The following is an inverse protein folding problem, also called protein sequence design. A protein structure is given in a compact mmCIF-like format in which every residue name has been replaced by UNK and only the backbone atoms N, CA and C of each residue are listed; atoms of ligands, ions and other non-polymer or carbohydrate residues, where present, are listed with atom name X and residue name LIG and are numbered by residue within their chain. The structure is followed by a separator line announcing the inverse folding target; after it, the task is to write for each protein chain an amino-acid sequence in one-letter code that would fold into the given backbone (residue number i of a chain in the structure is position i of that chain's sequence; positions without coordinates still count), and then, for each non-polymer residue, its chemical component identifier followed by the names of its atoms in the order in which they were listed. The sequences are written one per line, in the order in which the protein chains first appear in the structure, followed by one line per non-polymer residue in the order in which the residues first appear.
data_IF_948261494242
#
_entry.id   IF_948261494242
#
_cell.length_a   1.000
_cell.length_b   1.000
_cell.length_c   1.000
_cell.angle_alpha   90.00
_cell.angle_beta   90.00
_cell.angle_gamma   90.00
#
_symmetry.space_group_name_H-M   'P 1'
#
loop_
_entity.id
_entity.type
_entity.pdbx_description
1 polymer ?
#
# COMPACT_ATOMS: atom_id res chain seq x y z
N UNK A 1 15.60 -44.33 -76.54
CA UNK A 1 14.75 -42.88 -75.96
C UNK A 1 13.82 -43.09 -75.42
N UNK A 2 14.17 -43.07 -73.99
CA UNK A 2 12.74 -43.01 -73.36
C UNK A 2 11.94 -42.13 -72.48
N UNK A 3 11.21 -41.65 -73.09
CA UNK A 3 10.59 -40.54 -72.02
C UNK A 3 9.39 -40.78 -71.12
N UNK A 4 10.14 -40.57 -69.72
CA UNK A 4 9.42 -40.48 -68.31
C UNK A 4 8.30 -39.44 -68.67
N UNK A 5 7.15 -39.73 -68.87
CA UNK A 5 5.87 -39.09 -68.52
C UNK A 5 5.49 -38.84 -66.93
N UNK A 6 5.95 -37.50 -66.25
CA UNK A 6 5.83 -37.47 -65.13
C UNK A 6 4.38 -36.83 -65.35
N UNK A 7 3.64 -37.29 -64.63
CA UNK A 7 2.01 -37.43 -64.70
C UNK A 7 1.77 -36.99 -62.89
N UNK A 8 2.36 -35.20 -62.90
CA UNK A 8 2.57 -34.76 -62.12
C UNK A 8 1.67 -34.02 -61.61
N UNK A 9 0.55 -34.87 -60.68
CA UNK A 9 -0.45 -34.18 -59.87
C UNK A 9 0.10 -32.90 -59.26
N UNK A 10 -0.28 -31.64 -59.23
CA UNK A 10 -0.33 -30.44 -58.57
C UNK A 10 -0.97 -30.81 -57.67
N UNK A 11 -0.74 -30.99 -56.13
CA UNK A 11 -1.56 -30.98 -54.94
C UNK A 11 -0.77 -29.37 -54.38
N UNK A 12 -2.41 -28.63 -54.69
CA UNK A 12 -2.51 -27.57 -54.11
C UNK A 12 -2.94 -27.53 -52.63
N UNK A 13 -1.77 -27.07 -52.31
CA UNK A 13 -1.80 -27.55 -50.66
C UNK A 13 -2.41 -26.36 -50.06
N UNK A 14 -4.27 -25.80 -49.33
CA UNK A 14 -4.41 -24.93 -49.19
C UNK A 14 -3.92 -23.93 -48.21
N UNK A 15 -3.64 -22.97 -48.08
CA UNK A 15 -3.17 -22.24 -47.07
C UNK A 15 -4.11 -22.32 -46.11
N UNK A 16 -3.45 -22.49 -44.09
CA UNK A 16 -4.51 -22.42 -43.34
C UNK A 16 -3.69 -21.80 -42.29
N UNK A 17 -4.48 -20.90 -42.35
CA UNK A 17 -4.62 -19.71 -41.01
C UNK A 17 -4.42 -20.22 -39.70
N UNK A 18 -3.91 -19.56 -38.87
CA UNK A 18 -3.71 -19.93 -37.59
C UNK A 18 -5.55 -19.34 -37.01
N UNK A 19 -5.77 -20.31 -35.84
CA UNK A 19 -6.67 -20.11 -35.44
C UNK A 19 -6.74 -20.01 -33.95
N UNK A 20 -6.84 -18.91 -33.21
CA UNK A 20 -6.78 -19.02 -31.88
C UNK A 20 -8.00 -18.71 -30.42
N UNK A 21 -7.66 -19.54 -29.91
CA UNK A 21 -9.12 -19.82 -28.54
C UNK A 21 -9.52 -18.19 -27.78
N UNK A 22 -10.36 -18.14 -27.03
CA UNK A 22 -10.90 -17.03 -26.38
C UNK A 22 -9.30 -17.52 -25.26
N UNK A 23 -9.66 -16.00 -24.43
CA UNK A 23 -8.60 -15.29 -23.59
C UNK A 23 -8.67 -15.99 -22.44
N UNK A 24 -7.88 -16.55 -21.48
CA UNK A 24 -7.86 -16.97 -20.12
C UNK A 24 -8.10 -15.97 -19.29
N UNK A 25 -8.60 -15.97 -18.03
CA UNK A 25 -9.02 -15.35 -17.09
C UNK A 25 -7.07 -14.85 -16.59
N UNK A 26 -7.50 -13.45 -16.04
CA UNK A 26 -6.21 -12.13 -15.86
C UNK A 26 -6.07 -13.01 -14.69
N UNK A 27 -4.66 -13.16 -14.62
CA UNK A 27 -3.74 -13.05 -13.57
C UNK A 27 -4.21 -12.20 -12.43
N UNK A 28 -3.12 -12.11 -10.98
CA UNK A 28 -2.88 -11.76 -9.95
C UNK A 28 -2.39 -10.41 -10.52
N UNK A 29 -2.64 -9.10 -9.65
CA UNK A 29 -1.69 -8.28 -9.94
C UNK A 29 -0.30 -8.58 -9.26
N UNK A 30 0.49 -8.29 -10.11
CA UNK A 30 2.20 -8.54 -9.78
C UNK A 30 2.64 -7.32 -8.26
N UNK A 31 1.51 -6.38 -8.54
CA UNK A 31 2.09 -5.38 -7.11
C UNK A 31 1.06 -5.89 -6.15
N UNK A 32 1.31 -6.00 -4.50
CA UNK A 32 0.38 -6.14 -4.02
C UNK A 32 -0.19 -4.67 -2.90
N UNK A 33 0.19 -3.61 -3.70
CA UNK A 33 0.06 -2.28 -3.30
C UNK A 33 0.43 -1.44 -4.29
N UNK A 34 -0.61 -0.71 -4.70
CA UNK A 34 -0.77 0.48 -5.99
C UNK A 34 -0.59 -0.34 -7.11
N UNK A 35 0.45 0.29 -7.96
CA UNK A 35 0.37 0.20 -9.44
C UNK A 35 1.32 -0.73 -9.64
N UNK A 36 0.77 -2.14 -10.57
CA UNK A 36 1.20 -3.19 -10.89
C UNK A 36 0.74 -3.58 -12.34
N UNK A 37 1.26 -5.03 -12.87
CA UNK A 37 0.42 -5.74 -13.99
C UNK A 37 -0.24 -7.05 -13.85
N UNK A 38 -1.38 -6.93 -14.27
CA UNK A 38 -1.74 -8.38 -14.60
C UNK A 38 -1.03 -8.84 -16.00
N UNK A 39 -1.45 -10.22 -16.39
CA UNK A 39 -1.35 -10.82 -17.71
C UNK A 39 -2.29 -11.97 -17.97
N UNK A 40 -2.84 -12.21 -19.03
CA UNK A 40 -3.58 -13.24 -19.59
C UNK A 40 -3.15 -14.22 -20.87
N UNK A 41 -3.50 -15.23 -20.80
CA UNK A 41 -3.42 -15.85 -22.22
C UNK A 41 -3.90 -16.46 -23.24
N UNK A 42 -3.98 -16.58 -24.19
CA UNK A 42 -5.28 -17.57 -25.20
C UNK A 42 -4.36 -19.03 -26.02
N UNK A 43 -4.54 -20.02 -26.47
CA UNK A 43 -3.94 -20.71 -26.75
C UNK A 43 -4.77 -20.96 -28.35
N UNK A 44 -3.57 -21.47 -29.35
CA UNK A 44 -3.90 -21.53 -30.71
C UNK A 44 -4.63 -23.02 -30.29
N UNK A 45 -5.84 -22.91 -30.94
CA UNK A 45 -6.36 -24.01 -31.89
C UNK A 45 -6.38 -24.60 -32.81
N UNK A 46 -5.91 -23.95 -34.18
CA UNK A 46 -4.94 -23.89 -35.06
C UNK A 46 -4.03 -23.63 -35.65
N UNK A 47 -2.84 -24.33 -35.82
CA UNK A 47 -1.46 -23.67 -35.90
C UNK A 47 -1.55 -23.71 -37.82
N UNK A 48 -1.01 -22.22 -37.83
CA UNK A 48 -0.72 -22.19 -39.31
C UNK A 48 0.05 -22.92 -40.65
N UNK A 49 -0.36 -22.96 -41.30
CA UNK A 49 0.40 -24.07 -42.61
C UNK A 49 0.22 -23.65 -43.79
N UNK A 50 1.15 -24.18 -44.45
CA UNK A 50 1.60 -23.80 -45.98
C UNK A 50 1.20 -22.68 -46.31
N UNK A 51 1.75 -21.83 -45.86
CA UNK A 51 2.12 -20.06 -45.62
C UNK A 51 0.93 -19.11 -45.36
N UNK A 52 -0.24 -20.15 -44.72
CA UNK A 52 -1.23 -18.98 -43.82
C UNK A 52 -0.81 -18.43 -42.86
N UNK A 53 -1.63 -17.42 -42.57
CA UNK A 53 -1.45 -16.01 -41.53
C UNK A 53 -1.09 -16.61 -40.27
N UNK A 54 -0.11 -15.98 -39.45
CA UNK A 54 0.51 -15.92 -38.00
C UNK A 54 -0.39 -15.81 -37.18
N UNK A 55 -0.01 -16.70 -36.38
CA UNK A 55 -1.47 -16.56 -35.19
C UNK A 55 -1.44 -14.67 -34.37
N UNK A 56 -2.15 -13.88 -34.03
CA UNK A 56 -2.11 -13.11 -33.24
C UNK A 56 -1.94 -13.07 -31.93
N UNK A 57 -1.35 -12.40 -30.91
CA UNK A 57 -0.86 -12.13 -29.84
C UNK A 57 -1.44 -13.42 -29.17
N UNK A 58 -0.67 -14.20 -28.22
CA UNK A 58 -1.06 -15.04 -26.90
C UNK A 58 -1.04 -14.91 -26.29
N UNK A 59 -0.33 -13.35 -25.59
CA UNK A 59 -0.26 -13.07 -24.44
C UNK A 59 -0.42 -11.84 -24.40
N UNK A 60 -1.33 -11.03 -23.52
CA UNK A 60 -1.87 -9.59 -23.05
C UNK A 60 -1.52 -9.03 -21.68
N UNK A 61 -1.09 -7.73 -21.62
CA UNK A 61 -0.59 -7.22 -20.17
C UNK A 61 -1.19 -6.34 -20.16
N UNK A 62 -1.83 -5.87 -19.17
CA UNK A 62 -2.30 -4.69 -18.31
C UNK A 62 -2.19 -3.83 -17.36
N UNK A 63 -2.14 -2.72 -17.18
CA UNK A 63 -2.67 -2.04 -16.22
C UNK A 63 -3.27 -2.72 -14.89
N UNK A 64 -2.72 -3.09 -13.68
CA UNK A 64 -3.55 -3.15 -12.22
C UNK A 64 -3.39 -2.04 -11.39
N UNK A 65 -4.02 -2.27 -10.13
CA UNK A 65 -3.75 -1.04 -9.06
C UNK A 65 -4.35 -2.36 -7.80
N UNK A 66 -3.22 -3.06 -7.40
CA UNK A 66 -3.06 -3.87 -6.02
C UNK A 66 -4.12 -3.17 -4.81
N UNK A 67 -4.78 -3.37 -4.02
CA UNK A 67 -5.92 -3.03 -2.83
C UNK A 67 -5.63 -3.94 -1.50
N UNK A 68 -4.69 -4.74 -1.21
CA UNK A 68 -4.41 -5.01 0.03
C UNK A 68 -4.50 -4.06 0.90
N UNK A 69 -5.23 -4.48 2.06
CA UNK A 69 -5.74 -3.38 3.60
C UNK A 69 -4.16 -2.80 4.01
N UNK A 70 -3.17 -3.80 3.74
CA UNK A 70 -1.97 -3.33 4.16
C UNK A 70 -1.66 -2.42 3.92
N UNK A 71 -2.23 -1.62 2.70
CA UNK A 71 -1.67 -1.03 1.44
C UNK A 71 -1.91 0.17 2.10
N UNK A 72 -3.30 0.88 2.47
CA UNK A 72 -4.13 1.55 2.87
C UNK A 72 -3.53 2.03 4.18
N UNK A 73 -3.21 0.93 5.02
CA UNK A 73 -2.77 1.37 6.08
C UNK A 73 -1.41 1.95 6.55
N UNK A 74 -0.68 1.63 5.55
CA UNK A 74 0.46 2.11 5.01
C UNK A 74 1.00 3.97 4.77
N UNK A 75 -0.43 4.10 3.87
CA UNK A 75 -0.35 5.17 3.17
C UNK A 75 -1.14 5.65 4.18
N UNK A 76 -0.90 5.95 5.27
CA UNK A 76 -1.75 6.93 6.15
C UNK A 76 -0.86 7.63 6.94
N UNK A 77 -0.63 8.90 6.86
CA UNK A 77 -0.26 9.83 7.26
C UNK A 77 -0.18 10.17 8.96
N UNK A 78 0.32 10.03 9.42
CA UNK A 78 0.08 10.23 10.80
C UNK A 78 0.82 11.39 11.32
N UNK A 79 -0.46 12.21 12.42
CA UNK A 79 -0.02 13.67 12.73
C UNK A 79 0.56 13.29 14.31
N UNK A 80 1.24 14.05 14.70
CA UNK A 80 2.04 14.49 16.01
C UNK A 80 1.83 15.65 16.55
N UNK A 81 1.32 15.41 17.84
CA UNK A 81 1.39 16.92 18.55
C UNK A 81 2.58 16.18 19.82
N UNK A 82 3.28 17.08 21.03
CA UNK A 82 4.13 16.69 21.87
C UNK A 82 3.32 16.26 22.69
N UNK A 83 3.64 15.37 24.31
CA UNK A 83 2.91 15.11 25.07
C UNK A 83 2.25 15.81 26.04
N UNK A 84 2.97 17.00 26.23
CA UNK A 84 2.32 18.25 26.85
C UNK A 84 0.87 18.65 26.89
N UNK A 85 0.36 18.11 25.28
CA UNK A 85 -1.04 18.64 24.75
C UNK A 85 -2.18 16.98 24.92
N UNK A 86 -1.72 16.47 26.08
CA UNK A 86 -2.73 15.28 26.75
C UNK A 86 -3.32 15.74 27.47
N UNK A 87 -4.75 16.08 27.11
CA UNK A 87 -6.30 16.80 27.43
C UNK A 87 -6.75 15.34 28.34
N UNK A 88 -6.17 15.34 29.49
CA UNK A 88 -6.95 14.70 30.48
C UNK A 88 -8.44 15.13 30.99
N UNK A 89 -8.75 16.48 30.35
CA UNK A 89 -9.81 17.31 30.69
C UNK A 89 -11.22 16.72 30.07
N UNK A 90 -11.65 15.55 30.58
CA UNK A 90 -13.19 15.62 30.35
C UNK A 90 -14.13 17.03 30.58
N UNK A 91 -14.37 17.51 29.44
CA UNK A 91 -15.46 18.78 29.67
C UNK A 91 -16.23 19.00 30.45
N UNK A 92 -15.91 19.88 31.55
CA UNK A 92 -17.31 19.60 32.39
C UNK A 92 -18.56 20.77 32.09
N UNK A 93 -18.62 21.22 30.91
CA UNK A 93 -19.55 22.04 30.19
C UNK A 93 -20.10 21.01 28.86
N UNK A 94 -19.65 20.09 28.53
CA UNK A 94 -20.23 18.67 27.69
C UNK A 94 -21.74 18.36 27.79
N UNK A 95 -22.64 18.97 27.13
CA UNK A 95 -23.80 18.89 26.99
C UNK A 95 -24.40 17.39 27.32
N UNK A 96 -25.17 16.85 28.39
CA UNK A 96 -25.07 15.26 28.74
C UNK A 96 -26.02 14.43 27.79
N UNK A 97 -26.90 15.61 26.34
CA UNK A 97 -27.58 14.67 25.11
C UNK A 97 -26.68 14.73 23.90
N UNK A 98 -25.33 15.03 24.08
CA UNK A 98 -24.50 14.75 23.12
C UNK A 98 -24.53 13.01 23.00
N UNK A 99 -24.36 12.26 22.13
CA UNK A 99 -24.09 10.94 22.02
C UNK A 99 -22.74 10.78 22.50
N UNK A 100 -22.34 9.99 23.41
CA UNK A 100 -21.12 9.77 24.04
C UNK A 100 -20.12 9.66 22.70
N UNK A 101 -19.22 10.04 22.35
CA UNK A 101 -18.11 8.84 21.73
C UNK A 101 -17.80 7.78 22.42
N UNK A 102 -17.91 6.58 22.03
CA UNK A 102 -17.05 5.28 22.91
C UNK A 102 -15.86 5.70 23.25
N UNK A 103 -15.71 5.32 24.53
CA UNK A 103 -14.39 5.81 24.92
C UNK A 103 -13.71 4.31 25.03
N UNK A 104 -12.68 4.57 23.86
CA UNK A 104 -11.49 3.22 23.48
C UNK A 104 -10.74 3.31 23.95
N UNK A 105 -10.09 2.19 24.69
CA UNK A 105 -9.01 2.12 25.40
C UNK A 105 -7.75 2.53 24.66
N UNK A 106 -6.57 4.00 25.20
CA UNK A 106 -5.60 3.72 24.72
C UNK A 106 -4.48 3.21 24.24
N UNK A 107 -3.93 3.31 23.61
CA UNK A 107 -2.32 2.36 23.94
C UNK A 107 -1.14 3.21 23.46
N UNK A 108 -0.44 2.72 23.16
CA UNK A 108 1.32 3.11 22.93
C UNK A 108 2.06 2.59 21.81
N UNK A 109 2.33 3.51 21.13
CA UNK A 109 3.47 2.73 19.98
C UNK A 109 4.99 3.10 19.94
N UNK A 110 5.43 2.08 19.60
CA UNK A 110 6.97 2.48 19.80
C UNK A 110 7.49 2.16 17.89
N UNK A 111 7.88 3.68 17.66
CA UNK A 111 8.45 3.71 16.11
C UNK A 111 9.63 3.73 16.32
N UNK A 112 10.36 3.18 15.13
CA UNK A 112 12.14 3.80 14.87
C UNK A 112 11.76 4.76 14.26
N UNK A 113 12.48 6.00 13.95
CA UNK A 113 12.49 7.37 13.26
C UNK A 113 13.45 6.72 11.61
N UNK A 114 13.35 6.87 11.20
CA UNK A 114 13.64 6.07 9.41
C UNK A 114 14.29 7.45 8.69
N UNK A 115 13.31 7.98 8.86
CA UNK A 115 13.60 9.81 8.36
C UNK A 115 12.91 11.04 8.79
N UNK A 116 13.57 12.32 8.78
CA UNK A 116 13.11 13.47 9.52
C UNK A 116 13.82 14.56 8.32
N UNK A 117 12.77 15.54 8.26
CA UNK A 117 13.26 16.87 7.46
C UNK A 117 13.78 17.60 7.83
N UNK A 118 14.86 18.30 7.46
CA UNK A 118 15.21 19.25 8.50
C UNK A 118 14.41 20.38 9.30
N UNK A 119 14.10 20.44 8.98
CA UNK A 119 12.47 21.61 9.04
C UNK A 119 11.92 20.80 10.95
N UNK A 120 12.16 20.10 11.29
CA UNK A 120 12.00 19.06 12.99
C UNK A 120 12.87 19.65 13.37
N UNK A 121 14.52 20.12 12.86
CA UNK A 121 15.16 21.27 14.23
C UNK A 121 14.88 22.51 14.52
N UNK A 122 13.64 23.08 13.72
CA UNK A 122 12.83 24.73 14.28
C UNK A 122 12.64 25.17 15.29
N UNK A 123 11.91 23.19 16.42
CA UNK A 123 11.19 23.43 17.30
C UNK A 123 11.94 22.66 18.40
N UNK A 124 12.39 22.97 19.77
CA UNK A 124 12.59 22.05 21.09
C UNK A 124 12.00 20.59 20.72
N UNK A 125 10.54 20.49 20.89
CA UNK A 125 10.02 19.01 21.24
C UNK A 125 10.29 18.12 19.99
N UNK A 126 10.39 18.96 18.70
CA UNK A 126 10.69 18.46 17.27
C UNK A 126 12.14 18.19 17.23
N UNK A 127 13.15 18.39 17.83
CA UNK A 127 14.11 18.43 17.42
C UNK A 127 15.08 17.30 18.28
N UNK A 128 13.95 15.96 18.43
CA UNK A 128 14.50 15.03 19.03
C UNK A 128 14.11 13.70 17.56
N UNK A 129 13.54 14.13 16.99
CA UNK A 129 13.01 13.56 15.73
C UNK A 129 14.14 13.16 14.70
N UNK A 130 14.88 12.49 14.93
CA UNK A 130 16.70 12.43 14.21
C UNK A 130 16.40 10.86 13.78
N UNK A 131 17.35 10.58 12.98
CA UNK A 131 17.31 9.03 11.92
C UNK A 131 17.71 8.24 13.20
N UNK A 132 16.87 7.27 12.94
CA UNK A 132 17.37 5.84 14.21
C UNK A 132 17.22 6.51 15.51
N UNK A 133 16.09 7.67 15.67
CA UNK A 133 15.79 7.29 17.31
C UNK A 133 14.67 6.78 17.41
N UNK A 134 14.47 6.23 18.54
CA UNK A 134 13.07 5.53 18.75
C UNK A 134 12.25 6.43 19.48
N UNK A 135 11.60 6.26 18.94
CA UNK A 135 10.17 7.57 19.89
C UNK A 135 8.50 6.67 20.62
N UNK A 136 8.20 6.92 21.45
CA UNK A 136 6.93 6.78 21.98
C UNK A 136 5.86 7.40 21.61
N UNK A 137 5.25 7.30 21.33
CA UNK A 137 3.83 7.99 20.25
C UNK A 137 2.26 7.24 21.14
N UNK A 138 1.81 7.76 21.80
CA UNK A 138 0.08 7.26 22.39
C UNK A 138 -1.01 7.73 21.22
N UNK A 139 -1.30 6.94 21.32
CA UNK A 139 -2.95 6.79 20.47
C UNK A 139 -4.21 7.14 21.68
N UNK A 140 -4.61 7.60 21.40
CA UNK A 140 -5.70 8.44 22.96
C UNK A 140 -7.63 8.04 22.25
N UNK A 141 -8.48 7.93 22.54
CA UNK A 141 -9.61 7.36 22.41
C UNK A 141 -9.95 8.64 21.12
N UNK A 142 -10.12 10.24 21.72
CA UNK A 142 -9.87 10.99 20.72
C UNK A 142 -9.74 11.08 19.30
N UNK A 143 -8.67 10.40 19.03
CA UNK A 143 -7.62 10.05 17.53
C UNK A 143 -8.11 9.12 16.84
N UNK A 144 -8.97 7.95 18.00
CA UNK A 144 -9.43 6.79 17.11
C UNK A 144 -10.76 7.18 16.45
N UNK A 145 -10.92 8.35 15.81
CA UNK A 145 -12.38 8.87 14.70
C UNK A 145 -13.46 7.42 14.45
N UNK A 146 -12.46 6.79 13.88
CA UNK A 146 -13.57 5.91 12.69
C UNK A 146 -13.24 4.25 12.76
N UNK A 147 -11.93 4.12 14.24
CA UNK A 147 -11.31 2.37 14.19
C UNK A 147 -10.86 2.73 15.43
N UNK A 148 -10.58 1.44 15.61
CA UNK A 148 -9.93 0.92 17.06
C UNK A 148 -7.91 1.64 17.10
N UNK A 149 -7.65 2.16 16.07
CA UNK A 149 -6.37 2.44 15.63
C UNK A 149 -6.35 3.72 15.79
N UNK A 150 -5.02 4.89 15.63
CA UNK A 150 -4.55 5.96 15.02
C UNK A 150 -4.01 5.87 13.68
N UNK A 151 -4.40 6.81 12.68
CA UNK A 151 -4.27 6.75 11.83
C UNK A 151 -2.40 6.96 11.39
N UNK A 152 -2.23 6.01 10.99
CA UNK A 152 -0.42 6.28 10.75
C UNK A 152 0.51 5.39 11.79
N UNK A 153 -0.72 5.18 12.54
CA UNK A 153 0.08 4.08 14.27
C UNK A 153 1.03 2.97 13.12
N UNK A 154 0.92 2.82 12.23
CA UNK A 154 1.57 2.21 10.95
C UNK A 154 1.39 0.16 11.62
N UNK A 155 1.89 -0.51 10.44
CA UNK A 155 2.49 -2.14 10.47
C UNK A 155 3.53 -2.66 11.07
N UNK A 156 3.68 -3.43 11.68
CA UNK A 156 5.27 -3.71 12.24
C UNK A 156 5.92 -4.12 10.70
N UNK A 157 6.98 -3.56 10.89
CA UNK A 157 8.29 -3.82 9.79
C UNK A 157 7.40 -3.05 8.58
N UNK A 158 6.74 -2.08 8.55
CA UNK A 158 6.15 -1.24 7.37
C UNK A 158 6.74 -0.13 7.95
N UNK A 159 7.01 0.52 6.26
CA UNK A 159 7.60 2.02 6.78
C UNK A 159 6.43 2.64 6.47
N UNK A 160 5.97 4.01 7.49
CA UNK A 160 4.82 4.54 7.55
C UNK A 160 5.28 6.05 7.77
N UNK A 161 4.23 7.08 7.46
CA UNK A 161 4.78 8.35 7.65
C UNK A 161 4.15 9.34 8.14
N UNK A 162 4.62 10.32 8.37
CA UNK A 162 4.44 10.96 9.60
C UNK A 162 4.72 12.74 9.49
N UNK A 163 3.81 13.35 10.52
CA UNK A 163 4.01 15.32 10.16
C UNK A 163 3.67 15.61 11.45
N UNK A 164 4.55 16.84 11.82
CA UNK A 164 4.35 17.56 13.12
C UNK A 164 3.18 18.56 12.86
N UNK A 165 2.34 18.22 13.50
CA UNK A 165 0.89 19.27 13.26
C UNK A 165 1.09 20.41 13.62
N UNK A 166 2.07 21.47 14.79
CA UNK A 166 2.20 22.49 14.99
C UNK A 166 4.08 22.68 14.18
N UNK A 167 4.07 22.10 13.30
CA UNK A 167 5.76 22.35 13.39
C UNK A 167 5.45 21.84 11.35
N UNK A 168 5.18 23.23 10.49
CA UNK A 168 5.22 23.48 9.26
C UNK A 168 6.58 22.99 8.60
N UNK A 169 6.48 21.74 7.54
CA UNK A 169 7.55 21.16 7.13
C UNK A 169 8.06 20.19 7.82
N UNK A 170 8.40 20.16 8.81
CA UNK A 170 8.38 18.88 9.61
C UNK A 170 7.50 17.39 9.41
N UNK A 171 8.22 16.65 9.08
CA UNK A 171 7.47 15.22 8.25
C UNK A 171 9.03 14.51 8.47
N UNK A 172 8.51 13.01 8.22
CA UNK A 172 9.31 12.21 8.13
C UNK A 172 8.69 10.83 7.80
N UNK A 173 9.65 9.55 7.82
CA UNK A 173 8.74 8.25 8.41
C UNK A 173 9.41 7.56 9.53
N UNK A 174 8.89 6.38 9.87
CA UNK A 174 9.15 5.60 10.97
C UNK A 174 8.65 4.37 10.65
N UNK A 175 9.29 3.28 11.58
CA UNK A 175 8.35 1.67 11.21
C UNK A 175 8.55 1.70 12.95
N UNK A 176 7.43 0.99 12.72
CA UNK A 176 6.66 0.42 14.02
C UNK A 176 7.31 -0.79 14.61
N UNK A 177 8.18 -0.94 15.56
CA UNK A 177 9.36 -1.68 16.72
C UNK A 177 7.60 -2.64 17.18
N UNK A 178 7.07 -2.07 18.29
CA UNK A 178 6.28 -3.18 19.00
C UNK A 178 4.85 -1.69 19.38
N UNK A 179 3.51 -2.08 19.71
CA UNK A 179 2.49 -1.72 20.34
C UNK A 179 2.39 -2.14 21.45
N UNK A 180 1.92 -1.34 22.91
CA UNK A 180 1.33 -1.22 24.19
C UNK A 180 -0.05 -0.89 24.31
N UNK A 181 -0.80 -1.78 25.09
CA UNK A 181 -2.02 -1.04 25.57
C UNK A 181 -2.11 -0.59 27.03
N UNK A 182 -1.16 -1.24 27.59
CA UNK A 182 -0.34 0.17 28.94
C UNK A 182 0.81 0.89 28.53
N UNK A 183 0.46 2.44 28.60
CA UNK A 183 0.98 3.38 28.13
C UNK A 183 2.22 3.42 29.52
N UNK A 184 3.30 3.38 28.91
CA UNK A 184 5.12 3.98 29.68
C UNK A 184 5.63 4.82 29.22
N UNK A 185 5.16 5.73 28.12
CA UNK A 185 5.81 6.63 27.67
C UNK A 185 6.88 7.48 28.69
N UNK A 186 7.78 7.98 28.22
CA UNK A 186 8.24 8.97 29.36
C UNK A 186 7.82 10.37 28.69
N UNK A 187 8.17 11.81 29.43
CA UNK A 187 7.65 13.12 29.59
C UNK A 187 8.01 13.58 28.33
N UNK A 188 8.62 13.30 27.10
CA UNK A 188 9.46 13.60 26.08
C UNK A 188 8.59 13.07 25.05
N UNK A 189 7.84 12.30 24.98
CA UNK A 189 7.04 11.51 24.27
C UNK A 189 5.90 12.37 22.85
N UNK A 190 5.45 11.37 22.53
CA UNK A 190 4.45 12.18 21.14
C UNK A 190 3.02 11.70 21.72
N UNK A 191 1.72 12.44 20.84
CA UNK A 191 0.64 11.79 21.17
C UNK A 191 0.03 12.11 19.12
N UNK A 192 -1.02 10.62 18.88
CA UNK A 192 -1.52 11.07 17.77
C UNK A 192 -2.41 12.00 17.94
N UNK A 193 -3.04 12.72 16.52
CA UNK A 193 -4.29 13.64 16.61
C UNK A 193 -5.42 13.63 15.06
#
# INVERSE_FOLDING_TARGET
MWRAEFTGVRVCVSAIDCVVGSWGPWSSCTSSCGIGSTERSRQVSVPPRNGGTPCPDLKQRRGCFGNNAICSTAKEVAKILPNSFKRNFKDPWRRPHMLMKEEKASYCVHLQVKQASAACRLKLWTARLMRETAVCVECQSDAMAKSDRCGGDGVRGTRTFWSAASVAGCHGSWIRQFSSERCQCSDNSFLFV
#
